data_IF_485371508070
#
_entry.id   IF_485371508070
#
_cell.length_a   1.000
_cell.length_b   1.000
_cell.length_c   1.000
_cell.angle_alpha   90.00
_cell.angle_beta   90.00
_cell.angle_gamma   90.00
#
_symmetry.space_group_name_H-M   'P 1'
#
loop_
_entity.id
_entity.type
_entity.pdbx_description
1 polymer ?
#
# COMPACT_ATOMS: atom_id res chain seq x y z
N UNK A 1 4.41 10.18 -8.86
CA UNK A 1 4.45 10.37 -10.04
C UNK A 1 3.25 11.37 -10.13
N UNK A 2 2.23 12.04 -9.65
CA UNK A 2 1.54 12.93 -9.50
C UNK A 2 2.19 14.38 -10.18
N UNK A 3 3.25 14.47 -9.05
CA UNK A 3 3.92 15.77 -9.23
C UNK A 3 4.45 16.24 -10.64
N UNK A 4 5.73 14.65 -10.63
CA UNK A 4 6.17 15.22 -12.00
C UNK A 4 5.84 15.01 -13.20
N UNK A 5 4.08 14.31 -13.27
CA UNK A 5 3.50 14.13 -14.64
C UNK A 5 2.73 15.31 -14.68
N UNK A 6 2.54 16.92 -13.79
CA UNK A 6 1.83 18.13 -13.79
C UNK A 6 3.56 19.09 -14.09
N UNK A 7 4.34 18.95 -13.84
CA UNK A 7 6.02 19.31 -14.15
C UNK A 7 7.29 18.61 -15.11
N UNK A 8 6.69 17.76 -16.10
CA UNK A 8 7.49 16.74 -17.08
C UNK A 8 8.33 18.03 -17.76
N UNK A 9 7.48 19.21 -18.08
CA UNK A 9 8.28 20.15 -19.24
C UNK A 9 9.55 20.60 -18.19
N UNK A 10 9.89 20.85 -17.09
CA UNK A 10 10.92 21.34 -16.59
C UNK A 10 12.22 20.68 -16.56
N UNK A 11 12.08 19.60 -17.39
CA UNK A 11 13.17 18.61 -17.48
C UNK A 11 12.88 18.63 -19.24
N UNK A 12 14.44 18.32 -19.66
CA UNK A 12 14.37 18.10 -20.83
C UNK A 12 14.17 16.49 -21.12
N UNK A 13 13.13 16.16 -22.98
CA UNK A 13 12.61 14.70 -22.46
C UNK A 13 13.77 13.46 -22.56
N UNK A 14 14.53 13.98 -22.61
CA UNK A 14 16.16 12.62 -22.79
C UNK A 14 16.92 13.11 -21.76
N UNK A 15 16.52 13.88 -20.51
CA UNK A 15 17.37 13.77 -19.58
C UNK A 15 17.73 12.67 -19.04
N UNK A 16 16.45 11.94 -18.98
CA UNK A 16 17.09 10.79 -17.98
C UNK A 16 17.49 9.37 -19.02
N UNK A 17 18.55 8.64 -18.50
CA UNK A 17 18.61 7.54 -19.42
C UNK A 17 17.82 6.65 -18.90
N UNK A 18 17.52 6.30 -17.20
CA UNK A 18 16.64 5.52 -16.80
C UNK A 18 15.32 5.74 -16.14
N UNK A 19 14.52 5.20 -16.27
CA UNK A 19 13.17 5.19 -15.48
C UNK A 19 13.02 3.91 -14.45
N UNK A 20 12.81 4.08 -13.24
CA UNK A 20 12.19 2.91 -12.53
C UNK A 20 10.88 3.25 -12.09
N UNK A 21 10.35 2.26 -12.99
CA UNK A 21 8.69 2.55 -11.81
C UNK A 21 8.26 1.48 -10.65
N UNK A 22 8.08 1.66 -9.42
CA UNK A 22 7.58 0.72 -8.20
C UNK A 22 6.25 1.18 -8.60
N UNK A 23 5.61 -0.32 -8.07
CA UNK A 23 4.26 -0.61 -8.25
C UNK A 23 3.35 0.28 -9.78
N UNK A 24 4.11 -0.68 -10.60
CA UNK A 24 4.43 -0.69 -12.12
C UNK A 24 2.92 -1.02 -12.53
N UNK A 25 2.28 -1.81 -11.68
CA UNK A 25 0.60 -2.13 -11.91
C UNK A 25 -0.15 -1.34 -12.11
N UNK A 26 0.09 0.33 -11.44
CA UNK A 26 -0.59 1.56 -12.10
C UNK A 26 -0.03 1.72 -13.52
N UNK A 27 0.74 1.29 -14.09
CA UNK A 27 1.09 2.31 -15.20
C UNK A 27 0.63 2.81 -16.60
N UNK A 28 -0.42 2.05 -16.84
CA UNK A 28 -1.70 2.24 -17.42
C UNK A 28 -2.87 3.97 -17.21
N UNK A 29 -2.47 4.52 -15.54
CA UNK A 29 -2.86 5.86 -15.27
C UNK A 29 -2.58 6.93 -16.00
N UNK A 30 -3.07 7.51 -16.34
CA UNK A 30 -2.94 8.85 -17.26
C UNK A 30 -1.49 9.60 -16.57
N UNK A 31 -1.77 9.35 -15.61
CA UNK A 31 -0.18 10.44 -14.79
C UNK A 31 0.78 9.55 -15.08
N UNK A 32 0.95 8.56 -15.19
CA UNK A 32 2.51 7.65 -15.60
C UNK A 32 2.29 7.58 -17.24
N UNK A 33 1.23 7.65 -17.96
CA UNK A 33 0.70 7.52 -19.41
C UNK A 33 1.76 8.92 -20.19
N UNK A 34 1.51 10.01 -18.91
CA UNK A 34 1.74 11.17 -19.52
C UNK A 34 3.38 11.19 -19.53
N UNK A 35 4.13 10.63 -17.98
CA UNK A 35 5.56 10.70 -17.83
C UNK A 35 6.00 9.38 -19.06
N UNK A 36 5.57 9.11 -19.50
CA UNK A 36 6.09 7.54 -20.49
C UNK A 36 6.20 8.18 -21.88
N UNK A 37 5.05 9.11 -21.59
CA UNK A 37 5.10 9.67 -23.57
C UNK A 37 6.20 11.15 -23.46
N UNK A 38 6.29 11.54 -22.49
CA UNK A 38 7.52 12.59 -22.60
C UNK A 38 9.07 12.39 -22.83
N UNK A 39 9.06 11.46 -21.58
CA UNK A 39 10.33 11.06 -21.27
C UNK A 39 10.93 9.79 -22.66
N UNK A 40 12.16 10.37 -23.06
CA UNK A 40 12.56 9.33 -23.94
C UNK A 40 13.98 8.80 -23.29
N UNK A 41 13.83 7.83 -22.69
CA UNK A 41 14.90 7.19 -21.83
C UNK A 41 15.57 5.87 -22.74
N UNK A 42 16.41 5.72 -22.37
CA UNK A 42 17.14 4.38 -22.74
C UNK A 42 16.44 2.86 -22.42
N UNK A 43 16.16 2.82 -21.37
CA UNK A 43 15.36 1.75 -20.16
C UNK A 43 14.81 2.26 -19.34
N UNK A 44 13.49 1.32 -19.40
CA UNK A 44 12.59 1.63 -18.56
C UNK A 44 12.42 0.34 -17.46
N UNK A 45 12.34 0.33 -16.20
CA UNK A 45 12.20 -0.96 -15.16
C UNK A 45 10.94 -0.94 -14.58
N UNK A 46 10.34 -1.97 -14.89
CA UNK A 46 8.97 -1.78 -14.13
C UNK A 46 9.08 -2.99 -13.05
N UNK A 47 8.51 -2.38 -11.48
CA UNK A 47 8.51 -3.27 -9.95
C UNK A 47 7.35 -3.56 -9.64
N UNK A 48 6.62 -4.66 -9.76
CA UNK A 48 5.41 -4.94 -9.11
C UNK A 48 5.11 -6.24 -8.15
N UNK A 49 4.80 -6.01 -7.17
CA UNK A 49 4.44 -7.07 -6.23
C UNK A 49 2.82 -7.80 -6.90
N UNK A 50 2.20 -7.56 -7.69
CA UNK A 50 1.06 -8.02 -8.44
C UNK A 50 1.41 -7.21 -10.20
N UNK A 51 2.09 -8.40 -10.70
CA UNK A 51 2.01 -8.29 -12.05
C UNK A 51 0.54 -8.46 -12.26
N UNK A 52 -0.26 -9.31 -12.57
CA UNK A 52 -2.03 -9.26 -12.95
C UNK A 52 -3.03 -8.01 -12.31
N UNK A 53 -3.38 -7.75 -13.64
CA UNK A 53 -4.39 -6.50 -13.15
C UNK A 53 -5.70 -7.23 -13.18
N UNK A 54 -6.64 -6.89 -12.34
CA UNK A 54 -8.07 -6.24 -12.12
C UNK A 54 -8.83 -6.43 -13.27
N UNK A 55 -8.23 -5.40 -14.02
CA UNK A 55 -8.77 -4.73 -15.30
C UNK A 55 -8.38 -5.47 -16.75
N UNK A 56 -7.76 -6.83 -16.48
CA UNK A 56 -6.87 -7.08 -17.66
C UNK A 56 -6.51 -6.60 -18.76
N UNK A 57 -5.74 -4.97 -18.37
CA UNK A 57 -4.78 -4.79 -19.16
C UNK A 57 -3.58 -5.52 -19.31
N UNK A 58 -3.15 -5.46 -20.39
CA UNK A 58 -1.18 -6.36 -20.18
C UNK A 58 -0.52 -5.43 -20.15
N UNK A 59 0.36 -5.44 -18.71
CA UNK A 59 1.51 -5.04 -18.96
C UNK A 59 2.88 -5.09 -19.67
N UNK A 60 2.96 -6.27 -20.92
CA UNK A 60 3.52 -6.35 -21.20
C UNK A 60 3.83 -5.79 -22.38
N UNK A 61 2.41 -5.09 -22.68
CA UNK A 61 2.53 -3.59 -23.67
C UNK A 61 3.13 -2.77 -23.86
N UNK A 62 3.59 -2.05 -22.12
CA UNK A 62 4.12 -1.49 -21.41
C UNK A 62 5.77 -1.34 -21.62
N UNK A 63 6.10 -3.10 -21.00
CA UNK A 63 7.12 -2.87 -19.92
C UNK A 63 8.13 -4.33 -21.47
N UNK A 64 7.22 -4.62 -22.61
CA UNK A 64 7.79 -5.57 -23.81
C UNK A 64 8.08 -6.88 -23.13
N UNK A 65 8.97 -7.13 -22.13
CA UNK A 65 9.82 -8.35 -21.36
C UNK A 65 9.34 -8.63 -19.98
N UNK A 66 9.54 -9.73 -19.07
CA UNK A 66 9.38 -10.00 -18.12
C UNK A 66 11.01 -10.52 -17.72
N UNK A 67 12.05 -9.80 -16.93
CA UNK A 67 13.17 -9.64 -16.56
C UNK A 67 13.33 -10.86 -15.72
N UNK A 68 12.37 -10.66 -14.37
CA UNK A 68 12.37 -11.39 -13.28
C UNK A 68 11.16 -11.69 -13.17
N UNK A 69 10.46 -13.15 -12.28
CA UNK A 69 9.35 -13.34 -11.82
C UNK A 69 9.67 -14.14 -10.54
N UNK A 70 9.55 -14.01 -9.08
CA UNK A 70 9.01 -14.95 -7.99
C UNK A 70 7.55 -14.90 -7.64
N UNK A 71 7.05 -16.05 -7.65
CA UNK A 71 5.82 -16.08 -6.67
C UNK A 71 6.24 -16.15 -5.46
N UNK A 72 5.16 -15.71 -4.18
CA UNK A 72 5.38 -15.64 -2.71
C UNK A 72 5.97 -17.11 -2.68
N UNK A 73 5.29 -18.45 -2.69
CA UNK A 73 5.39 -19.67 -1.93
C UNK A 73 7.12 -19.30 -2.39
N UNK A 74 7.68 -19.61 -3.51
CA UNK A 74 9.08 -19.79 -3.72
C UNK A 74 9.76 -18.79 -2.85
N UNK A 75 9.50 -17.25 -2.99
CA UNK A 75 10.38 -16.52 -1.75
C UNK A 75 10.04 -17.22 -0.65
N UNK A 76 9.08 -17.31 -0.21
CA UNK A 76 9.02 -18.35 1.21
C UNK A 76 9.98 -19.61 0.94
N UNK A 77 9.60 -20.52 0.34
CA UNK A 77 10.86 -22.06 0.27
C UNK A 77 12.21 -21.06 0.55
N UNK A 78 12.54 -19.98 -0.12
CA UNK A 78 13.56 -19.75 -0.36
C UNK A 78 14.11 -18.63 0.84
N UNK A 79 13.33 -18.37 2.17
CA UNK A 79 14.11 -17.58 3.13
C UNK A 79 13.81 -16.31 2.77
N UNK A 80 13.05 -15.99 1.98
CA UNK A 80 13.25 -14.27 1.18
C UNK A 80 12.05 -13.88 1.90
N UNK A 81 11.38 -14.60 1.93
CA UNK A 81 9.81 -13.59 2.55
C UNK A 81 9.48 -14.66 3.90
N UNK A 82 8.94 -14.25 5.33
CA UNK A 82 8.51 -15.13 6.05
C UNK A 82 7.40 -15.87 5.69
N UNK A 83 7.37 -17.35 6.67
CA UNK A 83 6.06 -17.95 6.58
C UNK A 83 4.86 -17.26 6.64
N UNK A 84 3.41 -17.27 5.86
CA UNK A 84 2.44 -16.78 6.56
C UNK A 84 1.60 -17.66 6.96
N UNK A 85 0.66 -17.24 7.81
CA UNK A 85 0.12 -17.92 8.84
C UNK A 85 -1.46 -17.11 8.54
N UNK A 86 -2.53 -17.45 7.75
CA UNK A 86 -3.69 -17.12 7.45
C UNK A 86 -4.91 -17.60 8.78
N UNK A 87 -4.93 -16.80 9.25
CA UNK A 87 -6.28 -17.02 9.81
C UNK A 87 -7.16 -16.46 9.30
N UNK A 88 -9.12 -16.82 8.91
CA UNK A 88 -10.20 -16.60 8.17
C UNK A 88 -10.90 -16.46 9.51
N UNK A 89 -11.81 -15.26 9.88
CA UNK A 89 -12.62 -15.23 11.21
C UNK A 89 -14.05 -15.07 10.16
N UNK A 90 -14.17 -16.02 10.77
CA UNK A 90 -15.87 -15.82 9.89
C UNK A 90 -16.71 -14.54 10.76
N UNK A 91 -17.84 -13.77 10.08
CA UNK A 91 -18.57 -13.07 10.73
C UNK A 91 -19.99 -13.31 9.86
N UNK A 92 -21.33 -12.95 10.36
CA UNK A 92 -22.47 -12.92 10.33
C UNK A 92 -23.15 -11.88 9.39
N UNK A 93 -22.10 -10.92 8.71
CA UNK A 93 -22.52 -9.83 8.35
C UNK A 93 -22.90 -10.05 7.30
N UNK A 94 -24.04 -9.72 6.84
CA UNK A 94 -24.34 -9.92 5.29
C UNK A 94 -24.40 -8.51 4.40
N UNK A 95 -23.49 -8.51 3.43
CA UNK A 95 -22.79 -7.47 2.74
C UNK A 95 -23.99 -7.18 1.24
N UNK A 96 -24.84 -8.01 0.94
CA UNK A 96 -25.95 -8.22 0.04
C UNK A 96 -25.97 -6.97 -0.74
N UNK A 97 -27.32 -5.96 0.65
CA UNK A 97 -27.23 -4.57 0.49
C UNK A 97 -25.94 -3.62 0.57
N UNK A 98 -25.04 -3.76 -0.07
CA UNK A 98 -23.76 -2.64 0.28
C UNK A 98 -23.60 -2.57 -1.16
N UNK A 99 -24.24 -1.57 -1.90
CA UNK A 99 -24.00 -0.91 -3.49
C UNK A 99 -22.91 -1.23 -3.93
N UNK A 100 -22.36 -1.57 -4.89
CA UNK A 100 -21.38 -2.01 -5.49
C UNK A 100 -21.26 -0.68 -6.93
N UNK A 101 -19.93 0.17 -6.87
CA UNK A 101 -19.33 0.84 -8.29
C UNK A 101 -18.20 0.40 -8.67
N UNK A 102 -19.10 -0.31 -9.72
CA UNK A 102 -17.60 -1.40 -10.55
C UNK A 102 -16.85 -1.95 -9.65
N UNK A 103 -15.56 -2.60 -9.51
CA UNK A 103 -15.12 -3.41 -8.38
C UNK A 103 -15.12 -2.98 -7.31
N UNK A 104 -15.51 -1.91 -6.57
CA UNK A 104 -15.41 -1.20 -5.04
C UNK A 104 -17.03 -1.48 -4.88
N UNK A 105 -16.73 -1.86 -3.23
CA UNK A 105 -17.85 -1.28 -2.06
C UNK A 105 -18.22 0.51 -2.63
N UNK A 106 -19.45 0.82 -2.04
CA UNK A 106 -19.76 1.94 -1.60
C UNK A 106 -19.11 2.24 -0.01
N UNK A 107 -18.11 3.40 0.11
CA UNK A 107 -16.99 3.36 1.51
C UNK A 107 -18.01 3.70 2.87
N UNK A 108 -19.30 4.66 2.31
CA UNK A 108 -20.48 4.94 3.24
C UNK A 108 -21.44 3.48 3.76
N UNK A 109 -22.16 2.80 2.84
CA UNK A 109 -22.15 1.69 2.90
C UNK A 109 -21.72 0.59 3.51
N UNK A 110 -20.45 0.25 3.19
CA UNK A 110 -19.63 -0.55 3.88
C UNK A 110 -19.20 -0.32 5.48
N UNK A 111 -19.31 1.54 5.39
CA UNK A 111 -18.65 1.46 7.01
C UNK A 111 -19.98 1.50 7.78
N UNK A 112 -21.11 1.61 7.35
CA UNK A 112 -22.08 1.55 8.34
C UNK A 112 -22.41 0.21 8.67
N UNK A 113 -22.16 -1.14 7.70
CA UNK A 113 -22.45 -2.27 7.82
C UNK A 113 -20.99 -2.66 8.66
N UNK A 114 -20.08 -2.40 8.69
CA UNK A 114 -18.97 -2.50 9.18
C UNK A 114 -18.33 -2.39 10.57
N UNK A 115 -18.69 -1.47 10.74
CA UNK A 115 -18.54 -0.48 12.14
C UNK A 115 -19.76 -0.58 12.67
N UNK A 116 -19.36 -2.03 13.64
CA UNK A 116 -20.49 -2.20 14.36
C UNK A 116 -19.86 -2.74 15.75
N UNK A 117 -20.67 -2.38 17.35
CA UNK A 117 -19.33 -3.46 17.98
C UNK A 117 -18.95 -4.42 18.19
N UNK A 118 -19.93 -5.81 17.89
CA UNK A 118 -19.37 -6.80 18.40
C UNK A 118 -19.08 -7.39 17.30
N UNK A 119 -18.45 -6.88 16.04
CA UNK A 119 -17.03 -7.29 14.86
C UNK A 119 -15.69 -6.19 15.54
N UNK A 120 -16.17 -5.35 15.97
CA UNK A 120 -14.82 -4.46 16.76
C UNK A 120 -14.45 -5.59 17.97
N UNK A 121 -15.31 -5.95 18.64
CA UNK A 121 -14.87 -6.86 19.36
C UNK A 121 -14.38 -7.97 19.18
N UNK A 122 -14.49 -8.96 18.61
CA UNK A 122 -14.44 -9.92 17.31
C UNK A 122 -12.54 -9.69 17.10
N UNK A 123 -12.46 -8.26 16.20
CA UNK A 123 -11.24 -7.95 15.68
C UNK A 123 -10.85 -7.75 16.74
N UNK A 124 -10.70 -7.22 17.73
CA UNK A 124 -9.76 -7.71 19.02
C UNK A 124 -9.14 -8.41 19.74
N UNK A 125 -10.44 -9.41 20.53
CA UNK A 125 -10.34 -10.87 20.58
C UNK A 125 -9.65 -11.68 19.40
N UNK A 126 -9.57 -11.19 18.38
CA UNK A 126 -8.73 -11.93 17.10
C UNK A 126 -7.32 -11.28 17.61
N UNK A 127 -7.01 -10.49 17.56
CA UNK A 127 -5.77 -10.03 18.13
C UNK A 127 -5.28 -10.56 19.30
N UNK A 128 -5.80 -10.37 20.15
CA UNK A 128 -5.09 -10.99 21.31
C UNK A 128 -5.26 -12.45 21.53
N UNK A 129 -5.71 -13.06 20.94
CA UNK A 129 -5.79 -14.88 20.69
C UNK A 129 -4.54 -15.16 19.98
N UNK A 130 -4.10 -14.06 18.75
CA UNK A 130 -3.22 -14.45 17.74
C UNK A 130 -1.86 -13.87 17.73
N UNK A 131 -2.00 -12.69 18.07
CA UNK A 131 -1.13 -11.91 18.32
C UNK A 131 -0.69 -10.89 18.96
N UNK A 132 -0.66 -11.46 20.35
CA UNK A 132 -0.78 -10.69 21.54
C UNK A 132 0.69 -10.65 21.77
N UNK A 133 1.05 -9.13 22.17
CA UNK A 133 2.56 -8.81 22.48
C UNK A 133 3.10 -8.97 21.11
N UNK A 134 2.65 -8.96 19.48
CA UNK A 134 3.28 -8.70 18.77
C UNK A 134 2.56 -7.53 18.01
N UNK A 135 3.90 -7.23 17.14
CA UNK A 135 3.49 -5.58 16.15
C UNK A 135 3.05 -6.24 15.32
N UNK A 136 1.46 -5.48 14.96
CA UNK A 136 0.31 -5.41 13.77
C UNK A 136 0.09 -4.20 13.73
N UNK A 137 -0.39 -4.13 12.01
CA UNK A 137 -1.40 -3.73 11.63
C UNK A 137 -2.37 -3.85 11.35
N UNK A 138 -3.87 -2.88 11.75
CA UNK A 138 -5.16 -3.45 11.73
C UNK A 138 -5.18 -2.14 10.35
N UNK A 139 -5.85 -2.96 9.11
CA UNK A 139 -6.86 -1.90 8.35
C UNK A 139 -7.77 -2.15 8.29
N UNK A 140 -8.57 -0.60 8.38
CA UNK A 140 -9.88 -0.25 8.97
C UNK A 140 -10.99 0.11 7.61
N UNK A 141 -11.74 0.49 8.14
CA UNK A 141 -13.17 1.03 6.49
C UNK A 141 -12.92 2.41 6.29
N UNK A 142 -12.87 3.64 7.69
CA UNK A 142 -12.56 4.45 8.02
C UNK A 142 -11.55 5.07 8.73
N UNK A 143 -11.48 6.21 8.87
CA UNK A 143 -10.39 6.69 10.15
C UNK A 143 -11.05 6.91 11.14
N UNK A 144 -12.43 6.62 11.66
CA UNK A 144 -13.38 6.81 12.59
C UNK A 144 -12.95 5.30 13.07
N UNK A 145 -13.39 3.95 12.18
CA UNK A 145 -13.50 2.88 12.58
C UNK A 145 -11.80 2.12 13.05
N UNK A 146 -10.54 3.04 12.74
CA UNK A 146 -9.21 2.92 13.36
C UNK A 146 -8.60 3.56 14.28
N UNK A 147 -9.53 4.55 14.55
CA UNK A 147 -9.92 5.38 15.91
C UNK A 147 -10.03 4.38 17.14
N UNK A 148 -11.53 3.84 17.06
CA UNK A 148 -12.49 2.91 17.22
C UNK A 148 -11.54 1.77 17.76
N UNK A 149 -10.78 1.11 17.17
CA UNK A 149 -9.92 -0.19 17.28
C UNK A 149 -8.93 0.29 17.82
N UNK A 150 -7.98 1.02 17.69
CA UNK A 150 -7.16 1.67 18.67
C UNK A 150 -7.38 2.04 19.96
N UNK A 151 -8.70 2.47 20.35
CA UNK A 151 -9.31 2.68 21.57
C UNK A 151 -9.38 1.55 22.20
N UNK A 152 -9.97 0.46 21.58
CA UNK A 152 -10.82 -0.60 21.85
C UNK A 152 -9.22 -1.40 22.69
N UNK A 153 -8.52 -1.24 21.55
CA UNK A 153 -6.67 -2.02 22.10
C UNK A 153 -6.55 -1.81 23.10
N UNK A 154 -6.49 -0.15 23.25
CA UNK A 154 -6.18 0.31 24.45
C UNK A 154 -6.44 -0.25 25.70
N UNK A 155 -7.76 0.08 25.85
CA UNK A 155 -8.65 -0.74 26.98
C UNK A 155 -8.90 -2.06 27.66
N UNK A 156 -8.05 -2.83 25.98
CA UNK A 156 -7.84 -4.55 26.43
C UNK A 156 -6.39 -5.00 26.99
N UNK A 157 -5.25 -2.93 27.03
CA UNK A 157 -4.15 -3.43 27.69
C UNK A 157 -2.77 -3.80 26.15
N UNK A 158 -3.57 -3.32 25.21
CA UNK A 158 -2.43 -3.12 24.17
C UNK A 158 -2.15 -1.70 23.93
N UNK A 159 -0.65 -1.51 23.33
CA UNK A 159 -0.08 -0.13 23.57
C UNK A 159 -0.66 -0.44 21.87
N UNK A 160 -1.95 0.91 21.77
CA UNK A 160 -2.59 0.91 19.92
C UNK A 160 -2.72 2.33 19.86
N UNK A 161 -2.13 2.91 18.46
CA UNK A 161 -2.41 4.18 17.89
C UNK A 161 -3.00 4.27 16.68
N UNK A 162 -3.95 4.78 16.06
CA UNK A 162 -4.95 5.32 15.65
C UNK A 162 -3.90 6.03 14.15
N UNK A 163 -3.51 6.24 13.13
CA UNK A 163 -3.23 6.46 11.98
C UNK A 163 -4.01 7.14 10.95
N UNK A 164 -3.82 8.25 10.81
CA UNK A 164 -4.46 8.94 9.51
C UNK A 164 -3.79 9.88 8.73
N UNK A 165 -4.68 10.28 7.32
CA UNK A 165 -3.89 10.84 6.63
C UNK A 165 -3.89 12.52 6.80
N UNK A 166 -4.94 12.91 8.10
CA UNK A 166 -4.93 14.30 8.16
C UNK A 166 -3.91 14.52 9.67
N UNK A 167 -3.06 13.64 10.52
CA UNK A 167 -2.50 13.80 11.92
C UNK A 167 -1.30 14.19 10.89
N UNK A 168 -0.14 15.40 11.65
CA UNK A 168 0.60 15.91 11.28
C UNK A 168 2.23 15.29 11.30
N UNK A 169 2.63 15.63 10.48
CA UNK A 169 3.90 14.49 9.68
C UNK A 169 4.97 14.45 10.75
N UNK A 170 4.80 15.53 11.85
CA UNK A 170 5.87 14.98 13.49
C UNK A 170 5.40 14.12 13.96
N UNK A 171 4.02 14.11 14.05
CA UNK A 171 3.22 13.20 15.14
C UNK A 171 3.33 12.00 14.66
N UNK A 172 3.02 11.76 13.10
CA UNK A 172 2.97 10.46 12.48
C UNK A 172 4.30 9.41 12.59
N UNK A 173 5.43 10.39 12.20
CA UNK A 173 6.94 10.62 12.56
C UNK A 173 7.18 9.30 13.97
N UNK A 174 6.13 10.14 15.25
CA UNK A 174 6.85 9.82 16.34
C UNK A 174 5.70 8.38 16.99
N UNK A 175 4.76 8.38 15.74
CA UNK A 175 3.90 6.78 16.23
C UNK A 175 4.76 5.85 15.36
N UNK A 176 5.11 6.36 14.11
CA UNK A 176 6.19 5.18 13.43
C UNK A 176 7.15 5.04 14.48
N UNK A 177 7.80 5.50 15.05
CA UNK A 177 9.36 5.24 15.97
C UNK A 177 8.60 4.25 17.12
N UNK A 178 7.71 4.34 17.57
CA UNK A 178 6.87 3.76 18.62
C UNK A 178 6.93 2.41 18.00
N UNK A 179 6.25 2.00 16.77
CA UNK A 179 5.79 1.19 16.45
C UNK A 179 7.06 0.38 16.16
N UNK A 180 7.88 1.02 15.30
CA UNK A 180 9.05 0.12 14.66
C UNK A 180 10.03 -0.31 16.09
N UNK A 181 10.11 0.21 17.37
CA UNK A 181 10.81 -0.04 18.52
C UNK A 181 10.26 -0.64 19.49
N UNK A 182 8.91 -0.90 19.61
CA UNK A 182 7.48 -1.40 20.27
C UNK A 182 6.93 -2.73 19.84
N UNK A 183 6.12 -3.28 20.58
CA UNK A 183 5.28 -3.93 20.31
C UNK A 183 3.92 -3.28 20.08
N UNK A 184 3.91 -2.66 19.40
CA UNK A 184 2.68 -1.54 19.34
C UNK A 184 1.58 -1.59 17.96
N UNK A 185 0.54 -1.33 18.21
CA UNK A 185 -0.39 -1.68 16.80
C UNK A 185 -0.87 -0.92 16.53
N UNK A 186 -1.03 -0.34 15.15
CA UNK A 186 -1.07 0.13 14.11
C UNK A 186 -2.48 0.02 13.61
N UNK A 187 -3.39 1.03 13.61
CA UNK A 187 -4.48 0.77 12.79
C UNK A 187 -4.73 1.96 11.91
N UNK A 188 -5.26 1.82 10.80
CA UNK A 188 -4.65 2.56 9.71
C UNK A 188 -6.13 2.68 8.46
N UNK A 189 -6.90 3.32 7.90
CA UNK A 189 -7.43 3.06 7.12
C UNK A 189 -6.45 3.03 5.69
N UNK A 190 -5.22 3.15 5.29
CA UNK A 190 -4.52 2.98 4.35
C UNK A 190 -3.13 2.71 4.26
N UNK A 191 -2.77 1.64 3.62
CA UNK A 191 -1.67 1.06 3.78
C UNK A 191 -0.09 2.64 3.59
N UNK A 192 -0.58 3.59 2.22
CA UNK A 192 -0.02 5.14 2.37
C UNK A 192 0.32 5.30 3.39
N UNK A 193 -0.77 5.15 4.80
CA UNK A 193 -0.28 6.25 6.10
C UNK A 193 0.92 5.58 6.75
N UNK A 194 1.63 4.50 6.97
CA UNK A 194 2.56 3.52 7.06
C UNK A 194 3.61 3.56 6.44
N UNK A 195 3.33 3.69 4.92
CA UNK A 195 4.74 3.10 4.14
C UNK A 195 5.19 4.71 3.87
N UNK A 196 6.91 5.10 3.72
CA UNK A 196 7.17 5.87 2.50
C UNK A 196 7.49 5.73 1.24
N UNK A 197 6.31 6.18 0.65
CA UNK A 197 5.63 6.03 -0.75
C UNK A 197 7.16 6.50 -1.86
N UNK A 198 7.86 5.32 -2.24
CA UNK A 198 8.76 6.13 -3.55
C UNK A 198 8.02 5.20 -4.51
N UNK A 199 7.73 6.13 -5.48
CA UNK A 199 6.79 5.26 -6.96
C UNK A 199 7.31 5.55 -8.07
N UNK A 200 8.73 6.51 -8.05
CA UNK A 200 9.61 6.25 -9.38
C UNK A 200 10.95 6.82 -8.89
N UNK A 201 11.83 6.14 -9.62
CA UNK A 201 13.51 6.90 -9.05
C UNK A 201 13.89 7.26 -10.64
N UNK A 202 13.97 8.08 -11.06
CA UNK A 202 14.88 9.00 -11.92
C UNK A 202 16.41 8.97 -11.90
N UNK A 203 16.72 8.11 -12.75
CA UNK A 203 18.78 8.51 -12.61
C UNK A 203 18.86 9.27 -14.44
N UNK A 204 19.50 10.46 -13.81
CA UNK A 204 20.04 11.51 -14.82
C UNK A 204 21.31 10.60 -15.50
N UNK A 205 21.53 10.99 -16.90
CA UNK A 205 22.69 11.04 -17.68
C UNK A 205 23.93 11.27 -16.82
N UNK A 206 24.59 9.83 -16.47
CA UNK A 206 26.05 10.14 -16.02
C UNK A 206 27.18 11.40 -16.67
N UNK A 207 27.25 12.05 -16.43
CA UNK A 207 28.34 13.11 -17.41
C UNK A 207 29.33 12.02 -18.04
N UNK A 208 29.54 11.84 -19.08
CA UNK A 208 30.83 11.00 -19.81
C UNK A 208 31.89 11.95 -19.51
N UNK A 209 32.38 11.49 -18.36
CA UNK A 209 34.08 11.83 -18.75
C UNK A 209 34.58 11.36 -19.72
N UNK A 210 35.19 12.68 -20.16
CA UNK A 210 36.31 12.71 -21.63
C UNK A 210 37.16 12.04 -21.06
N UNK A 211 37.54 10.88 -21.59
CA UNK A 211 38.98 10.88 -21.42
C UNK A 211 39.69 10.81 -23.12
#
# INVERSE_FOLDING_TARGET
IQTISKHCEEFAPDEFDYIIIDECHHAASKSYQAILSYFKPKFILGLTATPERADGQDMLELFQNVAHKMDPRTAVEQGILAPIRCVRVKTDIDLSDVRIHGIKYDAQDLESKLFVPERNELIVNTYLKYARGKKAVVFCTSVNHAAEIARLLKEAGVNAEGISGSIKVSERNSILQRYEHGNNVCASRKMSSLCRQSSAIFLRKTARTQH
#
